data_IF_244443740276
#
_entry.id   IF_244443740276
#
_cell.length_a   1.000
_cell.length_b   1.000
_cell.length_c   1.000
_cell.angle_alpha   90.00
_cell.angle_beta   90.00
_cell.angle_gamma   90.00
#
_symmetry.space_group_name_H-M   'P 1'
#
loop_
_entity.id
_entity.type
_entity.pdbx_description
1 polymer ?
#
# COMPACT_ATOMS: atom_id res chain seq x y z
N UNK A 1 -37.16 12.59 4.60
CA UNK A 1 -35.60 12.67 4.38
C UNK A 1 -34.95 12.07 6.09
N UNK A 2 -34.53 11.04 5.71
CA UNK A 2 -34.24 10.70 6.97
C UNK A 2 -32.74 9.85 6.78
N UNK A 3 -32.04 10.75 7.76
CA UNK A 3 -29.92 10.38 6.95
C UNK A 3 -29.87 9.91 8.39
N UNK A 4 -29.97 8.45 8.54
CA UNK A 4 -29.60 7.59 9.30
C UNK A 4 -28.12 7.64 9.71
N UNK A 5 -27.63 7.17 11.00
CA UNK A 5 -26.37 7.51 12.01
C UNK A 5 -25.10 7.12 11.10
N UNK A 6 -24.28 8.31 10.76
CA UNK A 6 -22.98 7.90 10.38
C UNK A 6 -22.21 8.69 11.40
N UNK A 7 -21.14 7.68 12.02
CA UNK A 7 -19.68 8.09 12.04
C UNK A 7 -19.08 7.40 12.68
N UNK A 8 -19.75 5.42 12.86
CA UNK A 8 -18.89 5.08 14.05
C UNK A 8 -18.15 3.75 12.93
N UNK A 9 -18.99 3.61 11.56
CA UNK A 9 -18.65 2.12 11.17
C UNK A 9 -18.41 2.40 9.47
N UNK A 10 -18.40 3.58 8.96
CA UNK A 10 -18.71 3.50 7.35
C UNK A 10 -17.19 3.07 6.90
N UNK A 11 -16.10 3.27 7.37
CA UNK A 11 -14.62 2.77 6.50
C UNK A 11 -14.81 0.95 7.17
N UNK A 12 -15.08 1.01 7.94
CA UNK A 12 -14.71 -0.63 8.38
C UNK A 12 -15.98 -1.42 7.29
N UNK A 13 -17.03 -1.03 7.16
CA UNK A 13 -18.20 -1.42 6.05
C UNK A 13 -17.66 -1.62 4.63
N UNK A 14 -17.09 -0.25 4.51
CA UNK A 14 -16.04 -0.35 2.85
C UNK A 14 -15.14 -1.42 2.97
N UNK A 15 -14.03 -1.19 4.23
CA UNK A 15 -13.20 -1.86 3.87
C UNK A 15 -13.79 -3.36 3.60
N UNK A 16 -14.89 -4.20 4.20
CA UNK A 16 -15.22 -5.52 4.16
C UNK A 16 -15.81 -5.50 2.62
N UNK A 17 -16.32 -4.32 1.82
CA UNK A 17 -17.40 -4.40 0.84
C UNK A 17 -15.98 -4.66 -0.77
N UNK A 18 -14.81 -3.89 -0.20
CA UNK A 18 -13.34 -3.82 -0.86
C UNK A 18 -13.01 -5.21 -0.75
N UNK A 19 -12.61 -6.17 0.15
CA UNK A 19 -12.17 -7.56 0.51
C UNK A 19 -13.47 -8.53 -0.27
N UNK A 20 -14.49 -8.53 0.23
CA UNK A 20 -15.44 -9.37 -0.86
C UNK A 20 -15.35 -8.80 -2.45
N UNK A 21 -15.15 -7.69 -3.01
CA UNK A 21 -14.44 -7.95 -4.21
C UNK A 21 -13.10 -8.68 -4.94
N UNK A 22 -12.33 -8.26 -3.62
CA UNK A 22 -11.04 -8.84 -4.26
C UNK A 22 -10.50 -10.15 -4.50
N UNK A 23 -11.56 -11.20 -4.02
CA UNK A 23 -11.62 -12.53 -5.31
C UNK A 23 -11.86 -12.39 -6.69
N UNK A 24 -12.68 -11.76 -7.10
CA UNK A 24 -13.14 -11.35 -8.62
C UNK A 24 -11.95 -10.46 -9.07
N UNK A 25 -11.72 -9.45 -8.56
CA UNK A 25 -10.31 -8.83 -8.95
C UNK A 25 -9.09 -9.26 -9.46
N UNK A 26 -8.46 -10.32 -8.58
CA UNK A 26 -7.89 -11.49 -8.70
C UNK A 26 -7.87 -12.05 -9.67
N UNK A 27 -9.45 -12.87 -10.08
CA UNK A 27 -8.72 -13.58 -11.14
C UNK A 27 -9.49 -12.96 -12.46
N UNK A 28 -10.02 -12.01 -11.98
CA UNK A 28 -10.22 -10.97 -13.55
C UNK A 28 -8.72 -10.57 -14.45
N UNK A 29 -8.72 -9.65 -13.07
CA UNK A 29 -6.69 -9.30 -13.36
C UNK A 29 -5.88 -10.07 -13.36
N UNK A 30 -5.81 -11.09 -13.12
CA UNK A 30 -4.56 -12.63 -13.43
C UNK A 30 -3.67 -12.42 -12.54
N UNK A 31 -4.05 -11.60 -10.96
CA UNK A 31 -3.02 -10.87 -10.20
C UNK A 31 -2.18 -11.74 -9.14
N UNK A 32 -3.45 -13.78 -9.31
CA UNK A 32 -2.39 -14.04 -8.96
C UNK A 32 -0.69 -15.02 -9.32
N UNK A 33 -0.66 -14.33 -10.31
CA UNK A 33 1.04 -14.48 -11.45
C UNK A 33 1.88 -13.44 -9.61
N UNK A 34 1.37 -12.54 -9.48
CA UNK A 34 2.80 -11.61 -9.10
C UNK A 34 1.91 -11.82 -6.90
N UNK A 35 0.77 -11.88 -6.50
CA UNK A 35 0.52 -12.26 -5.36
C UNK A 35 -0.62 -12.92 -4.86
N UNK A 36 -0.67 -13.38 -3.61
CA UNK A 36 -1.67 -14.00 -2.88
C UNK A 36 -3.02 -13.03 -2.83
N UNK A 37 -3.83 -13.58 -2.17
CA UNK A 37 -4.78 -12.79 -1.92
C UNK A 37 -5.13 -12.56 -0.71
N UNK A 38 -4.31 -12.70 0.14
CA UNK A 38 -3.77 -12.49 1.50
C UNK A 38 -3.19 -11.44 1.26
N UNK A 39 -2.00 -11.54 0.49
CA UNK A 39 -1.19 -10.07 0.31
C UNK A 39 -2.10 -8.62 -0.55
N UNK A 40 -3.08 -9.08 -1.35
CA UNK A 40 -3.97 -8.14 -1.84
C UNK A 40 -4.55 -7.19 -0.90
N UNK A 41 -5.40 -8.15 -0.17
CA UNK A 41 -5.73 -7.57 0.97
C UNK A 41 -5.12 -7.11 2.17
N UNK A 42 -3.70 -7.17 2.74
CA UNK A 42 -2.96 -6.34 3.26
C UNK A 42 -2.89 -5.52 2.59
N UNK A 43 -2.05 -5.26 1.39
CA UNK A 43 -2.15 -4.07 0.28
C UNK A 43 -3.29 -3.11 0.95
N UNK A 44 -4.24 -3.32 0.44
CA UNK A 44 -5.86 -2.66 0.16
C UNK A 44 -5.63 -2.28 1.62
N UNK A 45 -5.59 -3.18 2.95
CA UNK A 45 -5.16 -2.49 4.76
C UNK A 45 -4.93 -1.60 5.16
N UNK A 46 -3.58 -1.65 4.60
CA UNK A 46 -2.54 -0.60 4.58
C UNK A 46 -2.76 0.68 4.40
N UNK A 47 -3.47 0.98 3.34
CA UNK A 47 -4.03 2.09 2.39
C UNK A 47 -4.51 2.67 3.78
N UNK A 48 -5.51 1.87 4.42
CA UNK A 48 -6.72 2.46 5.33
C UNK A 48 -5.91 2.65 6.15
N UNK A 49 -4.58 2.33 6.86
CA UNK A 49 -4.25 2.28 7.80
C UNK A 49 -3.66 3.58 7.57
N UNK A 50 -3.40 4.16 6.56
CA UNK A 50 -2.39 5.17 5.59
C UNK A 50 -2.95 6.56 6.54
N UNK A 51 -4.10 6.20 6.08
CA UNK A 51 -5.21 7.68 6.17
C UNK A 51 -6.14 7.65 7.92
N UNK A 52 -5.58 7.13 8.52
CA UNK A 52 -6.17 6.51 9.93
C UNK A 52 -5.74 7.89 10.66
N UNK A 53 -5.01 8.77 10.53
CA UNK A 53 -4.98 9.93 11.00
C UNK A 53 -5.48 10.88 11.07
N UNK A 54 -6.79 10.73 9.81
CA UNK A 54 -7.57 11.47 9.42
C UNK A 54 -8.74 11.36 10.11
N UNK A 55 -9.29 12.26 11.13
CA UNK A 55 -10.21 12.36 12.58
C UNK A 55 -11.40 12.92 12.06
N UNK A 56 -11.79 13.77 10.91
CA UNK A 56 -12.39 14.77 10.41
C UNK A 56 -13.64 13.76 9.88
N UNK A 57 -14.89 14.05 10.02
CA UNK A 57 -15.70 13.19 10.08
C UNK A 57 -16.33 13.34 8.13
N UNK A 58 -16.15 14.67 7.66
CA UNK A 58 -16.43 15.23 6.12
C UNK A 58 -15.20 14.75 5.42
N UNK A 59 -13.89 14.88 5.89
CA UNK A 59 -12.35 13.93 5.52
C UNK A 59 -12.63 12.48 4.95
N UNK A 60 -13.08 12.05 6.06
CA UNK A 60 -13.12 10.65 6.25
C UNK A 60 -14.56 10.53 5.18
N UNK A 61 -15.66 10.96 4.82
CA UNK A 61 -16.51 10.61 3.84
C UNK A 61 -15.79 10.66 2.60
N UNK A 62 -15.09 11.74 2.26
CA UNK A 62 -14.98 12.22 0.91
C UNK A 62 -13.26 10.87 0.47
N UNK A 63 -12.90 10.24 1.58
CA UNK A 63 -12.02 9.45 1.16
C UNK A 63 -12.79 8.04 1.28
N UNK A 64 -13.60 8.16 1.60
CA UNK A 64 -14.68 6.70 1.38
C UNK A 64 -15.48 6.76 0.19
N UNK A 65 -15.61 8.28 -0.64
CA UNK A 65 -16.48 8.50 -1.62
C UNK A 65 -15.19 8.08 -3.02
N UNK A 66 -14.20 8.54 -2.79
CA UNK A 66 -12.85 8.34 -3.75
C UNK A 66 -12.59 6.91 -3.54
N UNK A 67 -12.28 6.10 -2.77
CA UNK A 67 -12.32 5.14 -2.57
C UNK A 67 -13.26 4.10 -3.00
N UNK A 68 -14.76 4.38 -3.08
CA UNK A 68 -15.66 3.61 -4.22
C UNK A 68 -15.23 3.74 -5.46
N UNK A 69 -15.33 5.38 -6.04
CA UNK A 69 -15.08 5.58 -7.13
C UNK A 69 -13.65 4.26 -7.72
N UNK A 70 -12.39 4.67 -7.31
CA UNK A 70 -11.56 4.17 -7.81
C UNK A 70 -12.15 2.31 -7.57
N UNK A 71 -12.87 1.72 -6.47
CA UNK A 71 -13.31 0.39 -7.12
C UNK A 71 -14.23 -0.08 -8.19
N UNK A 72 -14.82 1.41 -8.59
CA UNK A 72 -15.62 0.91 -9.39
C UNK A 72 -15.22 0.89 -10.59
N UNK A 73 -13.82 1.58 -11.06
CA UNK A 73 -13.48 1.78 -11.96
C UNK A 73 -12.36 0.17 -11.83
N UNK A 74 -12.23 -0.15 -10.82
CA UNK A 74 -11.72 -1.66 -11.15
C UNK A 74 -12.38 -2.45 -11.70
N UNK A 75 -13.44 -2.78 -11.01
CA UNK A 75 -14.64 -3.63 -10.80
C UNK A 75 -15.29 -3.90 -12.58
N UNK A 76 -15.48 -2.21 -13.23
CA UNK A 76 -15.66 -2.10 -14.71
C UNK A 76 -14.90 -2.02 -15.58
N UNK A 77 -13.61 -1.92 -14.76
CA UNK A 77 -12.49 -2.58 -16.10
C UNK A 77 -11.84 -1.70 -16.79
N UNK A 78 -12.55 -0.34 -16.30
CA UNK A 78 -11.84 0.77 -16.67
C UNK A 78 -10.32 1.07 -16.09
N UNK A 79 -9.57 0.53 -15.45
CA UNK A 79 -8.18 0.73 -14.97
C UNK A 79 -7.39 -1.39 -16.01
N UNK A 80 -6.80 -0.74 -15.87
CA UNK A 80 -5.82 -2.10 -16.49
C UNK A 80 -4.87 -2.98 -15.71
N UNK A 81 -4.72 -4.15 -15.17
CA UNK A 81 -3.85 -4.85 -14.86
C UNK A 81 -2.28 -4.00 -14.90
N UNK A 82 -1.68 -3.45 -15.30
CA UNK A 82 -0.45 -2.80 -14.84
C UNK A 82 -1.08 -1.28 -13.84
N UNK A 83 -2.08 -1.05 -14.20
CA UNK A 83 -2.01 -0.21 -13.07
C UNK A 83 -1.94 -0.51 -11.47
N UNK A 84 -2.52 -2.28 -11.59
CA UNK A 84 -3.39 -2.53 -9.69
C UNK A 84 -1.64 -3.28 -9.88
N UNK A 85 -1.12 -3.85 -10.49
CA UNK A 85 0.23 -4.01 -10.43
C UNK A 85 1.24 -2.95 -9.94
N UNK A 86 1.16 -1.95 -10.48
CA UNK A 86 2.32 -0.85 -10.20
C UNK A 86 1.23 -0.42 -8.22
N UNK A 87 0.53 -0.34 -8.56
CA UNK A 87 -0.09 0.30 -7.00
C UNK A 87 0.03 -0.60 -5.62
N UNK A 88 -0.76 -1.96 -6.03
CA UNK A 88 -0.60 -3.06 -5.05
C UNK A 88 0.71 -4.12 -4.95
N UNK A 89 1.71 -4.42 -6.08
CA UNK A 89 2.43 -5.27 -5.72
C UNK A 89 4.05 -4.62 -5.70
N UNK A 90 4.18 -3.53 -6.74
CA UNK A 90 5.35 -2.55 -5.88
C UNK A 90 5.25 -2.38 -5.01
N UNK A 91 4.42 -1.88 -4.52
CA UNK A 91 3.88 -1.02 -2.63
C UNK A 91 4.44 -2.25 -1.93
N UNK A 92 3.68 -3.53 -2.20
CA UNK A 92 3.73 -4.71 -0.95
C UNK A 92 5.02 -5.36 -0.71
N UNK A 93 6.68 -5.05 -1.96
CA UNK A 93 7.16 -5.49 -1.91
C UNK A 93 8.16 -4.34 -1.22
N UNK A 94 7.85 -3.44 -1.44
CA UNK A 94 8.58 -2.24 -0.56
C UNK A 94 8.48 -2.13 0.81
N UNK A 95 7.48 -2.88 1.57
CA UNK A 95 7.33 -2.87 2.75
C UNK A 95 7.78 -4.28 2.97
N UNK A 96 7.75 -5.25 2.10
CA UNK A 96 8.38 -6.12 2.47
C UNK A 96 9.91 -6.74 2.76
N UNK A 97 10.12 -6.00 1.76
CA UNK A 97 12.08 -5.63 1.67
C UNK A 97 12.27 -4.98 3.21
N UNK A 98 11.56 -3.68 3.36
CA UNK A 98 12.01 -3.10 4.33
C UNK A 98 11.63 -3.72 5.49
N UNK A 99 10.79 -5.38 5.76
CA UNK A 99 10.45 -5.70 6.95
C UNK A 99 11.74 -6.94 6.92
N UNK A 100 11.72 -7.15 5.95
CA UNK A 100 12.67 -8.95 5.65
C UNK A 100 14.00 -8.33 5.26
N UNK A 101 14.90 -7.43 4.97
CA UNK A 101 15.85 -6.84 5.04
C UNK A 101 16.39 -7.15 6.64
N UNK A 102 15.76 -7.20 7.54
CA UNK A 102 16.21 -7.45 9.26
C UNK A 102 16.32 -8.37 9.64
N UNK A 103 16.34 -9.96 8.70
CA UNK A 103 16.27 -11.22 9.41
C UNK A 103 17.24 -11.84 8.37
N UNK A 104 18.20 -11.65 7.14
CA UNK A 104 18.86 -13.24 6.39
C UNK A 104 19.96 -12.21 6.33
N UNK A 105 20.54 -10.98 6.31
CA UNK A 105 22.13 -10.14 6.76
C UNK A 105 22.42 -9.84 7.91
N UNK A 106 21.98 -10.57 8.81
CA UNK A 106 21.54 -9.89 10.42
C UNK A 106 22.99 -10.03 11.09
N UNK A 107 24.24 -9.55 10.34
CA UNK A 107 25.04 -9.18 11.06
C UNK A 107 26.34 -8.12 10.61
N UNK A 108 25.71 -7.36 9.16
CA UNK A 108 26.57 -6.82 8.74
C UNK A 108 25.86 -5.54 8.58
N UNK A 109 24.01 -5.57 7.81
CA UNK A 109 23.22 -4.34 7.85
C UNK A 109 22.21 -3.76 8.35
N UNK A 110 22.57 -4.11 9.95
CA UNK A 110 22.66 -3.44 11.59
C UNK A 110 23.27 -2.25 11.60
N UNK A 111 23.64 -1.22 10.24
CA UNK A 111 23.73 0.16 10.14
C UNK A 111 22.87 0.78 10.54
N UNK A 112 22.29 2.01 11.23
CA UNK A 112 21.28 2.92 11.08
C UNK A 112 21.61 3.43 9.87
N UNK A 113 20.14 4.54 9.28
CA UNK A 113 20.07 5.18 8.24
C UNK A 113 21.08 6.20 7.75
N UNK A 114 21.30 6.47 8.93
CA UNK A 114 22.24 7.91 8.97
C UNK A 114 23.22 7.50 8.17
N UNK A 115 24.29 5.54 8.98
CA UNK A 115 25.15 5.34 8.15
C UNK A 115 25.33 4.74 7.18
N UNK A 116 24.33 3.96 6.94
CA UNK A 116 23.87 4.11 4.83
C UNK A 116 24.22 5.00 4.61
N UNK A 117 23.71 6.76 5.07
CA UNK A 117 23.61 7.55 3.95
C UNK A 117 25.22 8.47 3.69
N UNK A 118 25.74 7.99 5.50
CA UNK A 118 26.88 8.32 5.54
C UNK A 118 28.02 7.49 4.46
N UNK A 119 28.05 6.32 4.55
CA UNK A 119 29.44 5.37 3.62
C UNK A 119 28.51 6.30 2.28
N UNK A 120 27.59 6.38 1.81
CA UNK A 120 26.71 6.39 0.20
C UNK A 120 27.26 8.08 -0.13
N UNK A 121 27.29 8.70 0.88
CA UNK A 121 27.60 10.44 0.89
C UNK A 121 28.88 11.04 0.33
N UNK A 122 29.86 10.42 0.62
CA UNK A 122 31.16 11.19 0.94
C UNK A 122 32.38 11.16 1.01
N UNK A 123 33.29 9.49 0.99
CA UNK A 123 34.09 8.84 1.15
C UNK A 123 35.38 8.59 0.24
N UNK A 124 34.97 9.08 -0.86
CA UNK A 124 35.99 9.52 -2.25
C UNK A 124 36.02 10.90 -2.10
N UNK A 125 37.27 11.41 -1.56
CA UNK A 125 37.86 12.70 -1.34
C UNK A 125 38.64 11.77 -2.65
N UNK A 126 38.87 12.81 -3.79
CA UNK A 126 39.75 12.08 -4.69
C UNK A 126 41.27 11.99 -3.84
N UNK A 127 41.64 10.82 -3.84
CA UNK A 127 43.12 10.47 -3.83
C UNK A 127 44.15 11.80 -4.84
N UNK A 128 44.81 12.67 -3.92
CA UNK A 128 45.45 13.82 -4.71
C UNK A 128 45.86 12.86 -5.87
N UNK A 129 45.43 12.85 -7.15
CA UNK A 129 46.19 12.82 -8.78
C UNK A 129 47.91 13.92 -8.71
N UNK A 130 48.96 13.69 -8.51
CA UNK A 130 49.93 14.12 -9.38
C UNK A 130 49.69 13.53 -11.06
#
# INVERSE_FOLDING_TARGET
MTIAPHTGGQGARFFREVCRAMPFIMRHYHMDEFMTISQLRRAVANKFRDNSHIKDPKAVALLIFKGRQELEEVIKTFKNRHHLITEYVSRAEEKVHAAGESSKFGAMDARSPFLKAFLQSNNTEKAAGW
#
